data_IF_651088267228
#
_entry.id   IF_651088267228
#
_cell.length_a   1.000
_cell.length_b   1.000
_cell.length_c   1.000
_cell.angle_alpha   90.00
_cell.angle_beta   90.00
_cell.angle_gamma   90.00
#
_symmetry.space_group_name_H-M   'P 1'
#
loop_
_entity.id
_entity.type
_entity.pdbx_description
1 polymer ?
#
# COMPACT_ATOMS: atom_id res chain seq x y z
N UNK A 1 -35.88 28.87 9.20
CA UNK A 1 -34.18 28.92 8.97
C UNK A 1 -33.39 28.19 10.04
N UNK A 2 -32.85 27.11 9.76
CA UNK A 2 -32.30 26.36 10.82
C UNK A 2 -31.59 27.51 11.79
N UNK A 3 -30.90 27.61 12.83
CA UNK A 3 -30.05 28.46 13.15
C UNK A 3 -28.58 28.07 13.17
N UNK A 4 -27.68 28.78 12.75
CA UNK A 4 -26.43 28.36 12.15
C UNK A 4 -25.68 28.06 13.96
N UNK A 5 -25.57 26.79 14.42
CA UNK A 5 -24.91 26.59 15.44
C UNK A 5 -23.12 26.90 15.44
N UNK A 6 -22.45 26.89 16.55
CA UNK A 6 -21.24 26.60 16.10
C UNK A 6 -20.79 25.78 15.98
N UNK A 7 -19.56 25.29 15.48
CA UNK A 7 -18.94 23.67 15.65
C UNK A 7 -18.93 23.51 17.15
N UNK A 8 -18.68 24.24 17.87
CA UNK A 8 -18.33 23.87 19.32
C UNK A 8 -18.84 24.08 20.54
N UNK A 9 -20.38 24.72 19.99
CA UNK A 9 -21.75 24.21 20.54
C UNK A 9 -22.28 23.08 20.51
N UNK A 10 -22.08 23.20 19.26
CA UNK A 10 -22.84 21.55 18.70
C UNK A 10 -21.91 19.99 19.34
N UNK A 11 -20.99 20.46 19.59
CA UNK A 11 -20.25 19.22 20.37
C UNK A 11 -20.53 19.03 21.39
N UNK A 12 -20.80 20.01 22.39
CA UNK A 12 -21.04 20.11 24.24
C UNK A 12 -22.71 19.48 24.45
N UNK A 13 -23.34 19.59 23.15
CA UNK A 13 -24.57 18.83 22.91
C UNK A 13 -25.17 17.43 22.61
N UNK A 14 -23.83 16.38 22.18
CA UNK A 14 -23.93 15.43 21.84
C UNK A 14 -24.06 14.13 23.09
N UNK A 15 -25.06 13.46 23.25
CA UNK A 15 -24.88 12.46 24.53
C UNK A 15 -24.50 10.94 23.85
N UNK A 16 -23.51 10.57 24.23
CA UNK A 16 -23.13 10.77 25.00
C UNK A 16 -21.68 11.65 25.67
N UNK A 17 -21.47 12.54 26.50
CA UNK A 17 -20.69 12.83 27.05
C UNK A 17 -18.89 12.55 26.57
N UNK A 18 -18.81 13.77 25.70
CA UNK A 18 -17.06 13.60 24.74
C UNK A 18 -16.30 13.27 26.35
N UNK A 19 -15.27 12.02 26.69
CA UNK A 19 -14.70 11.89 27.66
C UNK A 19 -12.96 12.48 27.32
N UNK A 20 -12.42 13.47 27.53
CA UNK A 20 -10.83 14.08 27.60
C UNK A 20 -10.18 13.17 27.41
N UNK A 21 -10.16 12.13 28.60
CA UNK A 21 -9.30 11.29 28.53
C UNK A 21 -9.42 9.99 27.33
N UNK A 22 -10.46 9.77 26.88
CA UNK A 22 -10.60 8.97 25.43
C UNK A 22 -9.96 9.86 24.14
N UNK A 23 -10.41 11.12 24.25
CA UNK A 23 -9.74 11.89 23.43
C UNK A 23 -8.35 11.77 23.42
N UNK A 24 -7.55 11.95 24.42
CA UNK A 24 -6.27 12.31 24.54
C UNK A 24 -5.43 10.70 23.90
N UNK A 25 -6.64 9.39 24.48
CA UNK A 25 -5.75 8.40 23.99
C UNK A 25 -5.62 8.06 22.67
N UNK A 26 -6.72 8.61 21.86
CA UNK A 26 -6.83 8.34 20.44
C UNK A 26 -5.92 8.87 19.67
N UNK A 27 -5.30 10.11 20.42
CA UNK A 27 -4.62 11.52 19.64
C UNK A 27 -3.12 10.61 20.04
N UNK A 28 -3.09 10.47 20.85
CA UNK A 28 -1.23 10.21 21.92
C UNK A 28 -1.13 9.00 22.17
N UNK A 29 -2.15 7.83 21.45
CA UNK A 29 -1.77 6.61 21.18
C UNK A 29 -0.64 6.32 21.01
N UNK A 30 0.49 6.03 21.34
CA UNK A 30 1.68 5.45 20.98
C UNK A 30 1.81 4.36 19.80
N UNK A 31 1.20 3.86 18.78
CA UNK A 31 0.95 2.93 18.13
C UNK A 31 1.32 1.71 18.27
N UNK A 32 0.20 1.31 18.90
CA UNK A 32 -0.20 -0.50 20.02
C UNK A 32 -0.70 -1.18 19.02
N UNK A 33 0.24 -2.43 18.61
CA UNK A 33 0.74 -3.35 17.66
C UNK A 33 -0.99 -4.16 17.45
N UNK A 34 -2.09 -3.68 16.89
CA UNK A 34 -3.25 -3.69 15.79
C UNK A 34 -2.64 -4.72 14.64
N UNK A 35 -1.89 -5.91 14.92
CA UNK A 35 -1.63 -7.17 13.79
C UNK A 35 -2.91 -7.38 13.56
N UNK A 36 -3.41 -6.83 12.06
CA UNK A 36 -4.57 -8.33 11.55
C UNK A 36 -3.76 -9.78 11.39
N UNK A 37 -4.22 -10.88 11.30
CA UNK A 37 -3.42 -12.18 10.91
C UNK A 37 -2.47 -11.95 10.01
N UNK A 38 -1.35 -11.19 9.70
CA UNK A 38 -0.08 -11.13 8.72
C UNK A 38 -0.43 -12.82 9.07
N UNK A 39 -0.60 -13.48 7.79
CA UNK A 39 0.61 -14.79 7.78
C UNK A 39 1.76 -14.22 7.43
N UNK A 40 2.95 -15.02 7.97
CA UNK A 40 4.25 -14.75 8.18
C UNK A 40 4.88 -14.95 6.79
N UNK A 41 4.78 -13.93 6.04
CA UNK A 41 5.15 -14.06 4.73
C UNK A 41 6.88 -13.42 5.32
N UNK A 42 7.26 -13.99 4.78
CA UNK A 42 8.98 -13.78 5.06
C UNK A 42 9.55 -12.41 4.12
N UNK A 43 9.81 -11.14 4.76
CA UNK A 43 10.43 -10.20 4.30
C UNK A 43 11.15 -10.39 3.14
N UNK A 44 10.21 -9.79 1.86
CA UNK A 44 11.19 -10.27 0.84
C UNK A 44 12.56 -9.73 0.08
N UNK A 45 13.63 -9.40 0.88
CA UNK A 45 14.71 -8.71 0.59
C UNK A 45 14.87 -8.30 -0.74
N UNK A 46 15.00 -7.13 -1.09
CA UNK A 46 14.48 -6.72 -2.66
C UNK A 46 16.45 -6.22 -2.86
N UNK A 47 17.03 -6.97 -3.90
CA UNK A 47 18.60 -5.95 -3.99
C UNK A 47 18.45 -5.50 -5.17
N UNK A 48 19.12 -4.37 -5.79
CA UNK A 48 19.27 -4.19 -6.98
C UNK A 48 19.29 -4.72 -7.95
N UNK A 49 19.62 -4.71 -9.37
CA UNK A 49 19.52 -5.57 -10.36
C UNK A 49 20.06 -4.65 -11.50
N UNK A 50 21.35 -4.59 -11.79
CA UNK A 50 21.59 -3.47 -12.94
C UNK A 50 21.74 -4.42 -14.33
N UNK A 51 21.70 -3.83 -15.59
CA UNK A 51 21.45 -4.75 -16.36
C UNK A 51 21.09 -3.92 -17.99
N UNK A 52 21.58 -4.03 -18.90
CA UNK A 52 21.07 -2.99 -20.03
C UNK A 52 19.64 -3.83 -20.79
N UNK A 53 18.82 -3.20 -21.08
CA UNK A 53 17.62 -3.71 -21.30
C UNK A 53 17.69 -3.06 -22.93
N UNK A 54 17.12 -3.76 -24.12
CA UNK A 54 16.44 -3.11 -25.56
C UNK A 54 15.43 -2.25 -25.39
N UNK A 55 15.70 -0.84 -25.97
CA UNK A 55 14.98 0.12 -26.02
C UNK A 55 13.72 -0.24 -26.23
N UNK A 56 13.23 -1.07 -27.13
CA UNK A 56 11.67 -1.03 -27.38
C UNK A 56 10.90 -1.65 -26.00
N UNK A 57 11.63 -2.60 -25.90
CA UNK A 57 11.35 -3.27 -24.11
C UNK A 57 10.69 -2.75 -23.14
N UNK A 58 12.18 -1.50 -22.92
CA UNK A 58 11.90 -0.84 -21.98
C UNK A 58 11.14 0.59 -22.25
N UNK A 59 11.14 0.89 -23.25
CA UNK A 59 9.43 1.99 -23.71
C UNK A 59 7.95 0.87 -23.45
N UNK A 60 7.79 -0.21 -23.60
CA UNK A 60 6.87 -1.09 -23.51
C UNK A 60 6.42 -1.69 -22.15
N UNK A 61 7.35 -1.84 -21.34
CA UNK A 61 7.22 -2.16 -19.92
C UNK A 61 7.06 -0.98 -19.18
N UNK A 62 7.71 0.03 -19.46
CA UNK A 62 7.26 1.65 -18.74
C UNK A 62 5.71 1.65 -19.02
N UNK A 63 5.37 1.56 -20.51
CA UNK A 63 3.69 2.03 -20.76
C UNK A 63 3.18 0.82 -20.15
N UNK A 64 3.44 -0.54 -20.02
CA UNK A 64 2.49 -1.54 -19.43
C UNK A 64 2.20 -1.27 -17.99
N UNK A 65 3.41 -0.88 -17.38
CA UNK A 65 3.34 -0.33 -15.74
C UNK A 65 1.86 0.82 -15.93
N UNK A 66 2.02 1.92 -16.77
CA UNK A 66 1.57 2.88 -16.68
C UNK A 66 0.04 2.37 -16.71
N UNK A 67 -0.03 2.07 -18.14
CA UNK A 67 -1.34 1.62 -18.52
C UNK A 67 -2.48 0.61 -16.87
N UNK A 68 -1.58 -0.23 -16.91
CA UNK A 68 -2.15 -1.33 -15.33
C UNK A 68 -2.16 -0.36 -14.71
N UNK A 69 -1.42 0.78 -13.71
CA UNK A 69 -2.12 1.69 -12.69
C UNK A 69 -3.06 2.13 -13.20
N UNK A 70 -3.13 2.57 -14.03
CA UNK A 70 -4.37 3.72 -14.42
C UNK A 70 -5.86 2.56 -14.72
N UNK A 71 -5.86 1.54 -14.91
CA UNK A 71 -6.71 0.01 -15.13
C UNK A 71 -6.84 -0.36 -13.55
N UNK A 72 -6.20 -0.24 -12.63
CA UNK A 72 -6.10 -1.07 -11.30
C UNK A 72 -5.77 -2.50 -11.42
N UNK A 73 -4.65 -2.75 -12.15
CA UNK A 73 -4.63 -4.40 -12.85
C UNK A 73 -3.47 -4.20 -12.13
N UNK A 74 -3.16 -5.76 -10.50
CA UNK A 74 -2.27 -5.90 -10.56
C UNK A 74 -1.53 -7.35 -11.19
N UNK A 75 -0.21 -7.67 -11.69
CA UNK A 75 1.16 -6.49 -10.87
C UNK A 75 1.14 -5.06 -12.19
N UNK A 76 1.32 -3.70 -11.53
CA UNK A 76 1.33 -2.81 -12.12
C UNK A 76 2.51 -1.98 -12.11
N UNK A 77 3.36 -2.74 -11.34
CA UNK A 77 5.39 -1.82 -10.86
C UNK A 77 5.96 -2.43 -11.36
N UNK A 78 6.62 -1.99 -12.15
CA UNK A 78 7.81 -2.65 -12.96
C UNK A 78 8.45 -3.38 -12.69
N UNK A 79 8.58 -3.56 -11.33
CA UNK A 79 9.43 -4.42 -10.32
C UNK A 79 8.39 -5.73 -10.57
N UNK A 80 7.33 -5.83 -10.00
CA UNK A 80 6.17 -6.95 -9.95
C UNK A 80 6.10 -7.75 -11.32
N UNK A 81 6.03 -6.78 -12.08
CA UNK A 81 5.64 -7.60 -13.53
C UNK A 81 7.24 -8.14 -13.89
N UNK A 82 8.91 -7.46 -13.76
CA UNK A 82 9.90 -8.15 -13.74
C UNK A 82 10.09 -9.21 -13.05
N UNK A 83 9.59 -9.65 -12.08
CA UNK A 83 9.10 -10.58 -11.25
C UNK A 83 8.55 -11.77 -11.64
N UNK A 84 7.34 -11.35 -12.03
CA UNK A 84 6.67 -12.33 -12.52
C UNK A 84 7.04 -12.97 -14.09
N UNK A 85 7.19 -12.14 -14.60
CA UNK A 85 7.95 -12.86 -15.84
C UNK A 85 9.39 -13.48 -15.79
N UNK A 86 9.96 -13.30 -14.78
CA UNK A 86 11.34 -14.11 -14.81
C UNK A 86 11.66 -15.09 -13.72
N UNK A 87 10.32 -15.43 -13.12
CA UNK A 87 10.11 -16.87 -11.66
C UNK A 87 9.74 -17.90 -12.84
N UNK A 88 8.87 -17.83 -13.75
CA UNK A 88 8.63 -18.77 -14.35
C UNK A 88 9.73 -19.34 -15.52
N UNK A 89 10.99 -18.75 -16.09
CA UNK A 89 12.29 -19.09 -16.63
C UNK A 89 13.17 -19.67 -15.72
N UNK A 90 12.81 -18.95 -14.17
CA UNK A 90 14.19 -19.22 -13.04
C UNK A 90 13.68 -20.50 -13.19
N UNK A 91 12.41 -20.83 -12.63
CA UNK A 91 12.33 -22.01 -12.12
C UNK A 91 12.18 -23.47 -13.21
N UNK A 92 12.10 -23.15 -14.70
CA UNK A 92 12.10 -24.15 -15.59
C UNK A 92 13.41 -24.57 -15.73
N UNK A 93 14.54 -23.54 -15.26
CA UNK A 93 15.81 -23.63 -15.18
C UNK A 93 16.71 -24.42 -13.80
N UNK A 94 15.61 -24.84 -13.38
CA UNK A 94 16.58 -24.97 -12.16
C UNK A 94 17.24 -23.80 -10.89
N UNK A 95 17.08 -22.85 -11.08
CA UNK A 95 17.72 -21.55 -10.81
C UNK A 95 17.43 -21.12 -9.53
N UNK A 96 15.91 -21.29 -9.41
CA UNK A 96 15.03 -21.02 -8.14
C UNK A 96 14.54 -22.16 -8.09
N UNK A 97 14.23 -22.23 -6.41
CA UNK A 97 13.17 -23.89 -6.09
C UNK A 97 12.00 -23.69 -6.46
#
# INVERSE_FOLDING_TARGET
MAERRTLIEGLKNTPPPIDPQAEKEFVYQEKGNGNPPTVPTAPLTRTPLSTKLREDFAKALKRASLERQLHGQEPNTVQDILEEALEPWLKKHGYLP
#
